data_IF_725188216484
#
_entry.id   IF_725188216484
#
_cell.length_a   1.000
_cell.length_b   1.000
_cell.length_c   1.000
_cell.angle_alpha   90.00
_cell.angle_beta   90.00
_cell.angle_gamma   90.00
#
_symmetry.space_group_name_H-M   'P 1'
#
loop_
_entity.id
_entity.type
_entity.pdbx_description
1 polymer ?
#
# COMPACT_ATOMS: atom_id res chain seq x y z
N UNK A 1 19.94 8.27 -5.85
CA UNK A 1 18.68 7.83 -5.23
C UNK A 1 18.56 7.22 -3.99
N UNK A 2 18.21 7.95 -2.95
CA UNK A 2 18.07 7.27 -1.32
C UNK A 2 16.74 6.74 -1.33
N UNK A 3 16.51 5.78 -0.99
CA UNK A 3 15.12 5.48 -0.57
C UNK A 3 15.00 4.59 0.48
N UNK A 4 13.94 5.30 1.12
CA UNK A 4 13.72 4.73 2.40
C UNK A 4 12.08 3.85 2.26
N UNK A 5 12.48 2.95 3.10
CA UNK A 5 11.22 1.60 2.54
C UNK A 5 11.36 1.00 3.92
N UNK A 6 9.58 0.47 4.17
CA UNK A 6 9.45 -0.12 5.50
C UNK A 6 10.16 -1.25 5.51
N UNK A 7 10.42 -1.61 6.97
CA UNK A 7 11.03 -2.92 7.27
C UNK A 7 10.59 -4.14 6.98
N UNK A 8 9.03 -3.88 7.07
CA UNK A 8 8.30 -5.14 6.91
C UNK A 8 7.53 -5.38 5.57
N UNK A 9 8.04 -3.94 4.87
CA UNK A 9 7.99 -4.36 3.31
C UNK A 9 8.17 -5.63 2.69
N UNK A 10 7.24 -6.79 2.17
CA UNK A 10 8.12 -8.04 1.49
C UNK A 10 9.02 -7.37 0.27
N UNK A 11 10.09 -8.20 0.03
CA UNK A 11 10.67 -7.90 -0.83
C UNK A 11 11.60 -6.26 -1.58
N UNK A 12 11.30 -5.61 -0.44
CA UNK A 12 11.71 -3.80 -0.97
C UNK A 12 12.69 -3.65 -1.36
N UNK A 13 13.69 -4.38 -0.03
CA UNK A 13 15.56 -4.44 -0.35
C UNK A 13 15.69 -4.80 -2.17
N UNK A 14 15.44 -6.23 -2.18
CA UNK A 14 15.71 -6.79 -3.35
C UNK A 14 14.85 -5.68 -4.68
N UNK A 15 14.04 -5.27 -4.59
CA UNK A 15 13.55 -4.69 -5.75
C UNK A 15 13.78 -3.05 -5.90
N UNK A 16 13.89 -2.55 -4.70
CA UNK A 16 14.18 -1.16 -4.74
C UNK A 16 15.80 -0.47 -5.03
N UNK A 17 16.59 -1.73 -4.57
CA UNK A 17 17.85 -1.84 -4.29
C UNK A 17 18.46 -1.98 -6.14
N UNK A 18 17.43 -2.14 -7.12
CA UNK A 18 17.51 -1.79 -8.59
C UNK A 18 18.25 -0.58 -9.21
N UNK A 19 17.21 0.25 -8.18
CA UNK A 19 16.77 1.56 -8.39
C UNK A 19 18.02 3.09 -8.09
N UNK A 20 18.44 2.42 -6.59
CA UNK A 20 19.13 2.97 -5.65
C UNK A 20 19.77 2.74 -4.47
N UNK A 21 20.28 3.22 -3.61
CA UNK A 21 20.42 3.14 -2.29
C UNK A 21 19.25 2.81 -1.20
N UNK A 22 19.27 1.74 -0.61
CA UNK A 22 17.80 1.23 -0.38
C UNK A 22 18.41 1.28 1.44
N UNK A 23 17.86 2.12 2.28
CA UNK A 23 17.57 1.93 3.96
C UNK A 23 16.19 1.43 4.49
N UNK A 24 16.23 0.65 5.45
CA UNK A 24 15.11 0.25 6.05
C UNK A 24 14.51 1.04 6.88
N UNK A 25 13.66 1.22 7.33
CA UNK A 25 13.20 1.57 8.58
C UNK A 25 12.37 1.50 9.13
N UNK A 26 11.87 1.39 10.40
CA UNK A 26 10.60 1.31 11.22
C UNK A 26 9.21 2.00 10.25
N UNK A 27 7.97 1.58 10.30
CA UNK A 27 7.03 2.63 9.49
C UNK A 27 6.33 3.45 10.59
N UNK A 28 6.76 3.31 12.20
CA UNK A 28 6.10 4.35 12.93
C UNK A 28 7.14 3.42 14.58
N UNK A 29 7.94 5.10 15.26
CA UNK A 29 8.19 6.41 14.16
C UNK A 29 9.03 6.07 13.22
N UNK A 30 9.08 6.79 11.85
CA UNK A 30 10.32 6.66 10.70
C UNK A 30 11.52 8.12 11.94
N UNK A 31 12.56 7.44 11.09
CA UNK A 31 13.64 8.72 12.47
C UNK A 31 13.58 9.85 11.35
N UNK A 32 13.59 11.05 11.93
CA UNK A 32 13.68 12.54 11.06
C UNK A 32 15.00 12.49 10.44
N UNK A 33 15.97 12.08 11.23
CA UNK A 33 17.03 12.27 10.63
C UNK A 33 17.57 11.14 9.45
N UNK A 34 16.73 10.61 8.92
CA UNK A 34 16.72 9.54 7.55
C UNK A 34 15.82 10.30 6.70
N UNK A 35 14.79 10.74 6.89
CA UNK A 35 13.77 11.73 5.72
C UNK A 35 14.67 12.83 5.41
N UNK A 36 15.13 13.66 6.25
CA UNK A 36 16.26 14.56 5.99
C UNK A 36 17.32 14.53 4.70
N UNK A 37 17.61 13.17 4.74
CA UNK A 37 18.57 12.86 3.07
C UNK A 37 18.12 12.00 2.24
N UNK A 38 16.65 11.82 2.47
CA UNK A 38 15.82 10.67 1.54
C UNK A 38 15.74 11.39 0.21
N UNK A 39 15.41 10.65 -1.18
CA UNK A 39 15.13 11.41 -2.12
C UNK A 39 13.15 10.71 -2.26
N UNK A 40 13.09 9.44 -1.71
CA UNK A 40 11.69 8.91 -1.77
C UNK A 40 11.70 7.77 -0.71
N UNK A 41 10.54 7.95 -0.56
CA UNK A 41 9.57 6.95 0.75
C UNK A 41 8.58 5.82 0.29
N UNK A 42 9.10 4.79 0.76
CA UNK A 42 7.86 3.67 0.59
C UNK A 42 7.33 3.23 1.61
N UNK A 43 6.31 3.56 2.17
CA UNK A 43 5.20 2.81 3.06
C UNK A 43 4.43 1.97 2.71
N UNK A 44 3.64 1.57 4.37
CA UNK A 44 2.38 0.52 4.83
C UNK A 44 1.89 1.85 5.66
N UNK A 45 0.67 1.26 5.57
CA UNK A 45 -0.54 1.65 5.88
C UNK A 45 -0.29 2.33 7.52
N UNK A 46 0.60 1.78 8.11
CA UNK A 46 1.13 2.02 9.66
C UNK A 46 2.10 3.91 10.05
N UNK A 47 2.18 4.32 8.69
CA UNK A 47 2.84 5.30 8.30
C UNK A 47 1.94 6.16 7.91
N UNK A 48 1.52 7.62 8.77
CA UNK A 48 1.00 8.77 8.45
C UNK A 48 1.75 9.81 7.56
N UNK A 49 1.31 9.59 6.47
CA UNK A 49 2.30 10.68 5.36
C UNK A 49 1.29 12.22 5.22
N UNK A 50 1.90 12.80 5.71
CA UNK A 50 1.37 14.67 5.88
C UNK A 50 2.16 15.38 5.69
N UNK A 51 2.01 16.94 5.95
CA UNK A 51 2.80 18.12 5.99
C UNK A 51 3.81 17.58 7.37
N UNK A 52 3.13 17.29 8.30
CA UNK A 52 4.22 16.97 9.59
C UNK A 52 5.05 16.14 9.58
N UNK A 53 5.13 15.19 8.69
CA UNK A 53 6.04 14.24 8.52
C UNK A 53 7.14 14.78 7.84
N UNK A 54 6.81 15.22 5.93
CA UNK A 54 7.58 15.21 5.01
C UNK A 54 7.91 17.16 4.88
N UNK A 55 7.41 17.83 5.70
CA UNK A 55 7.46 19.42 5.38
C UNK A 55 8.97 19.94 5.88
N UNK A 56 9.93 20.39 4.83
CA UNK A 56 11.72 20.42 4.55
C UNK A 56 12.48 19.54 4.40
N UNK A 57 11.78 18.19 4.14
CA UNK A 57 12.66 16.92 3.64
C UNK A 57 12.99 16.90 2.22
N UNK A 58 13.73 16.85 1.73
CA UNK A 58 13.98 16.73 0.15
C UNK A 58 13.28 15.29 -0.72
N UNK A 59 12.25 14.96 0.04
CA UNK A 59 11.29 13.95 -0.51
C UNK A 59 10.48 14.20 -1.55
N UNK A 60 10.43 13.37 -2.98
CA UNK A 60 10.09 13.85 -4.23
C UNK A 60 8.71 12.58 -4.41
N UNK A 61 9.36 11.68 -4.28
CA UNK A 61 8.31 10.84 -4.44
C UNK A 61 7.88 9.57 -3.02
N UNK A 62 6.70 9.66 -2.85
CA UNK A 62 6.01 8.59 -1.91
C UNK A 62 5.05 7.30 -2.89
N UNK A 63 5.52 6.44 -2.58
CA UNK A 63 4.58 5.02 -2.78
C UNK A 63 4.02 4.50 -1.59
N UNK A 64 2.67 3.77 -1.47
CA UNK A 64 2.35 3.50 -0.62
C UNK A 64 2.18 1.66 -0.78
N UNK A 65 2.61 0.44 -0.24
CA UNK A 65 2.34 -0.89 -0.48
C UNK A 65 1.13 -1.42 0.10
N UNK A 66 0.02 -0.43 -0.79
CA UNK A 66 -1.38 -0.62 0.25
C UNK A 66 -2.70 -0.66 -0.97
N UNK A 67 -3.51 -0.83 -1.34
CA UNK A 67 -4.72 -0.80 -1.58
C UNK A 67 -5.43 0.74 -1.55
N UNK A 68 -5.34 1.16 -0.16
CA UNK A 68 -6.01 2.33 0.18
C UNK A 68 -5.44 3.25 0.27
N UNK A 69 -5.73 4.65 0.70
CA UNK A 69 -5.11 5.52 0.84
C UNK A 69 -5.13 6.51 1.61
N UNK A 70 -5.79 6.32 2.70
CA UNK A 70 -6.36 7.16 4.23
C UNK A 70 -4.97 7.84 5.00
N UNK A 71 -4.44 6.97 4.99
CA UNK A 71 -3.26 7.15 6.18
C UNK A 71 -2.14 8.22 5.08
N UNK A 72 -2.65 8.83 3.79
CA UNK A 72 -1.67 9.40 2.91
C UNK A 72 -2.75 10.97 2.63
N UNK A 73 -2.22 12.13 3.21
CA UNK A 73 -2.81 13.52 2.17
C UNK A 73 -2.67 13.57 1.24
N UNK A 74 -2.72 13.06 0.28
CA UNK A 74 -2.60 13.25 -1.48
C UNK A 74 -3.07 14.68 -1.63
N UNK A 75 -3.55 15.12 -1.30
CA UNK A 75 -4.12 16.70 -1.21
C UNK A 75 -2.78 17.84 -1.34
N UNK A 76 -2.52 17.51 0.19
CA UNK A 76 -0.98 18.30 0.54
C UNK A 76 0.34 17.57 -0.49
N UNK A 77 0.05 16.15 -0.64
CA UNK A 77 1.46 16.17 -1.89
C UNK A 77 1.58 16.55 -2.58
N UNK A 78 0.28 16.27 -3.58
CA UNK A 78 -0.01 17.14 -4.72
C UNK A 78 0.57 18.65 -5.26
N UNK A 79 0.11 19.37 -3.77
CA UNK A 79 0.16 20.63 -3.59
C UNK A 79 1.75 21.07 -3.41
N UNK A 80 2.72 20.36 -2.57
CA UNK A 80 3.85 20.22 -2.77
C UNK A 80 4.47 19.57 -3.83
N UNK A 81 3.93 19.10 -4.80
CA UNK A 81 4.64 18.56 -5.83
C UNK A 81 5.25 17.27 -5.53
N UNK A 82 5.21 16.58 -4.88
CA UNK A 82 5.31 15.05 -4.65
C UNK A 82 4.68 14.28 -5.10
N UNK A 83 5.19 13.52 -5.63
CA UNK A 83 4.59 12.40 -6.69
C UNK A 83 4.43 11.57 -5.40
N UNK A 84 2.93 10.38 -6.00
CA UNK A 84 2.67 9.77 -5.49
C UNK A 84 2.06 8.36 -6.31
N UNK A 85 1.99 7.21 -5.68
CA UNK A 85 1.18 6.23 -5.89
C UNK A 85 0.65 4.90 -4.68
N UNK A 86 -0.37 4.84 -5.15
CA UNK A 86 -0.71 3.79 -4.10
C UNK A 86 -0.63 2.17 -4.89
N UNK A 87 -0.99 0.93 -4.64
CA UNK A 87 -1.28 0.10 -4.83
C UNK A 87 -2.58 -0.78 -5.08
N UNK A 88 -3.32 0.25 -6.11
CA UNK A 88 -4.98 -0.43 -6.18
C UNK A 88 -4.87 -1.76 -6.30
N UNK A 89 -6.02 -2.57 -6.14
CA UNK A 89 -6.46 -3.71 -6.38
C UNK A 89 -5.02 -4.89 -5.60
N UNK A 90 -4.53 -4.41 -5.25
CA UNK A 90 -2.97 -5.38 -5.34
C UNK A 90 -3.48 -6.46 -4.37
N UNK A 91 -4.74 -6.52 -3.69
CA UNK A 91 -4.98 -7.98 -2.78
C UNK A 91 -6.48 -8.36 -3.17
N UNK A 92 -7.14 -7.65 -4.46
CA UNK A 92 -8.43 -8.03 -4.80
C UNK A 92 -8.53 -9.56 -5.04
N UNK A 93 -7.86 -9.69 -5.80
CA UNK A 93 -7.82 -11.09 -5.91
C UNK A 93 -7.86 -12.05 -4.97
N UNK A 94 -6.98 -12.20 -4.15
CA UNK A 94 -7.39 -12.80 -3.09
C UNK A 94 -8.68 -12.68 -2.26
N UNK A 95 -9.31 -11.74 -2.32
CA UNK A 95 -10.74 -11.69 -1.34
C UNK A 95 -11.50 -12.29 -2.54
N UNK A 96 -11.55 -11.98 -3.93
CA UNK A 96 -12.41 -12.88 -4.78
C UNK A 96 -11.91 -13.87 -4.22
N UNK A 97 -10.84 -14.92 -4.26
CA UNK A 97 -10.71 -16.68 -4.04
C UNK A 97 -11.27 -16.41 -2.67
N UNK A 98 -11.32 -15.65 -1.68
CA UNK A 98 -11.81 -16.01 -0.41
C UNK A 98 -13.39 -16.36 -0.59
N UNK A 99 -14.40 -15.52 -1.31
CA UNK A 99 -15.62 -15.99 -1.49
C UNK A 99 -16.09 -16.99 -2.20
N UNK A 100 -15.12 -17.28 -3.19
CA UNK A 100 -15.22 -18.29 -3.95
C UNK A 100 -15.15 -19.62 -3.17
N UNK A 101 -14.13 -19.66 -2.59
CA UNK A 101 -13.56 -20.41 -1.60
C UNK A 101 -15.02 -20.78 -0.38
N UNK A 102 -15.31 -19.47 0.29
CA UNK A 102 -16.62 -19.89 1.18
C UNK A 102 -18.05 -20.44 0.33
N UNK A 103 -18.40 -19.86 -0.86
CA UNK A 103 -19.68 -19.77 -2.07
C UNK A 103 -19.17 -21.65 -2.01
N UNK A 104 -18.28 -21.93 -2.60
CA UNK A 104 -18.19 -23.70 -2.77
C UNK A 104 -18.35 -24.52 -1.43
N UNK A 105 -17.87 -24.09 -0.46
CA UNK A 105 -18.08 -25.20 0.96
C UNK A 105 -19.26 -24.95 1.24
N UNK A 106 -19.96 -23.97 1.36
CA UNK A 106 -21.72 -23.42 1.35
C UNK A 106 -22.34 -24.69 0.50
N UNK A 107 -22.13 -24.30 -0.86
CA UNK A 107 -22.77 -25.15 -1.95
C UNK A 107 -22.90 -26.84 -1.76
N UNK A 108 -21.78 -27.06 -0.99
CA UNK A 108 -21.28 -28.60 -0.86
C UNK A 108 -22.21 -28.91 0.17
N UNK A 109 -21.98 -28.25 1.32
CA UNK A 109 -22.63 -28.13 3.02
C UNK A 109 -24.28 -28.48 2.57
N UNK A 110 -24.75 -27.48 1.65
CA UNK A 110 -26.39 -27.39 1.67
C UNK A 110 -26.49 -28.02 0.37
N UNK A 111 -25.86 -28.60 -0.37
CA UNK A 111 -26.39 -29.16 -1.36
C UNK A 111 -26.93 -28.60 -2.44
N UNK A 112 -26.69 -27.22 -2.97
CA UNK A 112 -27.07 -26.14 -4.11
C UNK A 112 -25.86 -26.32 -5.37
N UNK A 113 -26.32 -25.90 -6.30
CA UNK A 113 -25.32 -26.10 -7.67
C UNK A 113 -25.30 -24.06 -7.38
N UNK A 114 -24.27 -23.73 -7.59
CA UNK A 114 -23.66 -22.60 -7.78
C UNK A 114 -24.28 -21.52 -8.89
N UNK A 115 -24.60 -22.25 -10.35
CA UNK A 115 -25.28 -21.66 -11.11
C UNK A 115 -27.05 -21.40 -10.96
N UNK A 116 -27.10 -22.27 -10.27
CA UNK A 116 -29.03 -21.67 -9.70
C UNK A 116 -28.92 -20.54 -8.84
N UNK A 117 -27.82 -19.42 -8.73
CA UNK A 117 -28.02 -18.67 -7.89
C UNK A 117 -28.03 -17.46 -8.15
N UNK A 118 -28.40 -16.37 -7.85
CA UNK A 118 -28.17 -14.87 -7.75
C UNK A 118 -27.18 -14.17 -6.85
N UNK A 119 -25.97 -13.68 -7.83
CA UNK A 119 -24.77 -13.11 -6.46
C UNK A 119 -25.17 -11.79 -6.98
N UNK A 120 -25.67 -10.80 -6.30
CA UNK A 120 -25.76 -9.12 -5.73
C UNK A 120 -24.42 -8.68 -5.32
N UNK A 121 -23.70 -7.72 -6.51
CA UNK A 121 -22.24 -7.13 -5.91
C UNK A 121 -22.75 -5.97 -5.83
N UNK A 122 -22.20 -6.03 -4.27
CA UNK A 122 -23.01 -4.38 -3.89
C UNK A 122 -21.53 -3.83 -3.83
N UNK A 123 -20.94 -2.59 -4.36
CA UNK A 123 -19.69 -2.03 -4.79
C UNK A 123 -18.35 -3.19 -6.36
N UNK A 124 -18.09 -2.15 -6.72
CA UNK A 124 -17.88 -2.85 -7.97
C UNK A 124 -16.47 -2.08 -8.32
N UNK A 125 -15.53 -1.58 -7.37
CA UNK A 125 -14.26 -1.04 -7.41
C UNK A 125 -13.19 -2.33 -7.85
#
# INVERSE_FOLDING_TARGET
MKILVDENMPYARELFSRLGEVKTVPGRPIPVEELNHADALMVRSVTKVNESLLSGTPIKFVGTATAGTDHVDEAWLKQEGIGFSAAPGCNAIAVVEYVFSALLMLAERDGFSLRDRTVGIVGVG
#
